data_IF_742295400510
#
_entry.id   IF_742295400510
#
_cell.length_a   1.000
_cell.length_b   1.000
_cell.length_c   1.000
_cell.angle_alpha   90.00
_cell.angle_beta   90.00
_cell.angle_gamma   90.00
#
_symmetry.space_group_name_H-M   'P 1'
#
loop_
_entity.id
_entity.type
_entity.pdbx_description
1 polymer ?
#
# COMPACT_ATOMS: atom_id res chain seq x y z
N UNK A 1 24.23 3.99 -12.96
CA UNK A 1 24.85 2.46 -12.40
C UNK A 1 25.48 1.97 -13.57
N UNK A 2 27.00 1.65 -13.84
CA UNK A 2 27.41 1.58 -14.52
C UNK A 2 27.80 -0.36 -14.22
N UNK A 3 27.03 -1.11 -15.02
CA UNK A 3 27.12 -2.63 -15.42
C UNK A 3 28.31 -3.27 -15.91
N UNK A 4 28.90 -4.02 -15.09
CA UNK A 4 30.07 -5.07 -16.08
C UNK A 4 30.04 -5.31 -16.92
N UNK A 5 30.87 -5.42 -17.71
CA UNK A 5 30.74 -5.59 -19.32
C UNK A 5 30.57 -6.72 -19.51
N UNK A 6 30.26 -7.39 -18.61
CA UNK A 6 30.18 -9.14 -18.73
C UNK A 6 28.83 -9.67 -18.76
N UNK A 7 27.58 -8.70 -18.39
CA UNK A 7 26.53 -8.96 -18.56
C UNK A 7 25.76 -8.73 -19.63
N UNK A 8 25.45 -9.97 -20.58
CA UNK A 8 24.25 -10.09 -21.64
C UNK A 8 23.33 -8.91 -21.36
N UNK A 9 22.99 -8.34 -22.67
CA UNK A 9 22.77 -6.96 -23.25
C UNK A 9 20.84 -6.99 -22.25
N UNK A 10 20.50 -8.44 -22.79
CA UNK A 10 19.08 -8.81 -22.43
C UNK A 10 18.77 -8.32 -20.62
N UNK A 11 19.68 -9.22 -20.29
CA UNK A 11 19.58 -8.73 -18.36
C UNK A 11 20.10 -7.25 -17.94
N UNK A 12 21.18 -7.15 -18.41
CA UNK A 12 21.28 -5.18 -18.33
C UNK A 12 20.14 -3.85 -18.84
N UNK A 13 19.33 -4.59 -20.04
CA UNK A 13 17.89 -4.00 -20.39
C UNK A 13 17.13 -4.11 -19.24
N UNK A 14 17.03 -5.15 -18.70
CA UNK A 14 15.39 -5.71 -17.82
C UNK A 14 16.05 -5.13 -16.46
N UNK A 15 17.26 -5.22 -16.18
CA UNK A 15 17.70 -4.23 -14.66
C UNK A 15 17.58 -2.78 -14.58
N UNK A 16 17.88 -2.31 -15.95
CA UNK A 16 17.37 -0.59 -16.39
C UNK A 16 16.24 -0.43 -16.30
N UNK A 17 14.88 -1.19 -16.71
CA UNK A 17 14.08 -0.94 -16.63
C UNK A 17 12.95 -0.95 -14.95
N UNK A 18 13.92 -2.14 -14.59
CA UNK A 18 13.55 -2.06 -12.93
C UNK A 18 13.95 -1.20 -12.32
N UNK A 19 15.13 -0.50 -12.63
CA UNK A 19 16.04 0.17 -11.29
C UNK A 19 15.15 2.09 -11.78
N UNK A 20 14.80 1.94 -13.14
CA UNK A 20 14.28 3.20 -13.58
C UNK A 20 12.65 3.04 -12.52
N UNK A 21 11.60 1.92 -12.91
CA UNK A 21 10.68 1.84 -12.29
C UNK A 21 10.54 2.35 -10.59
N UNK A 22 11.77 1.58 -10.12
CA UNK A 22 12.06 2.11 -8.67
C UNK A 22 12.44 3.36 -7.86
N UNK A 23 12.77 3.62 -9.15
CA UNK A 23 13.52 5.42 -8.52
C UNK A 23 11.62 6.32 -9.22
N UNK A 24 11.03 6.30 -10.02
CA UNK A 24 9.80 6.67 -10.21
C UNK A 24 8.95 5.98 -9.15
N UNK A 25 9.33 5.02 -8.34
CA UNK A 25 8.40 4.59 -7.50
C UNK A 25 8.70 5.46 -6.23
N UNK A 26 10.01 5.31 -5.93
CA UNK A 26 10.83 6.00 -4.76
C UNK A 26 10.41 7.78 -4.99
N UNK A 27 10.83 8.53 -5.96
CA UNK A 27 10.59 9.41 -6.17
C UNK A 27 9.47 10.13 -6.00
N UNK A 28 7.90 9.20 -6.20
CA UNK A 28 6.43 9.24 -6.00
C UNK A 28 6.19 9.40 -4.42
N UNK A 29 7.03 8.85 -3.56
CA UNK A 29 7.23 8.54 -2.53
C UNK A 29 7.39 9.78 -1.51
N UNK A 30 8.86 10.40 -2.46
CA UNK A 30 9.75 11.61 -1.51
C UNK A 30 8.48 12.59 -1.76
N UNK A 31 8.03 13.06 -2.42
CA UNK A 31 6.99 14.33 -1.98
C UNK A 31 6.44 14.38 -1.21
N UNK A 32 5.81 13.22 -0.43
CA UNK A 32 4.91 13.03 1.14
C UNK A 32 6.30 12.40 2.09
N UNK A 33 7.15 12.07 1.80
CA UNK A 33 8.23 11.74 3.01
C UNK A 33 9.08 12.29 3.57
N UNK A 34 9.29 13.82 2.87
CA UNK A 34 9.96 14.78 4.21
C UNK A 34 9.30 15.30 5.02
N UNK A 35 8.44 15.23 5.33
CA UNK A 35 7.74 15.42 6.66
C UNK A 35 7.43 14.74 7.74
N UNK A 36 7.04 13.22 7.09
CA UNK A 36 6.86 12.14 7.57
C UNK A 36 8.21 11.65 8.06
N UNK A 37 9.21 11.69 7.47
CA UNK A 37 10.52 11.57 8.07
C UNK A 37 11.41 12.39 9.51
N UNK A 38 10.88 13.34 9.21
CA UNK A 38 10.94 14.51 10.16
C UNK A 38 10.82 14.62 11.36
N UNK A 39 8.67 13.83 11.42
CA UNK A 39 7.68 13.76 12.05
C UNK A 39 7.82 12.56 13.27
N UNK A 40 8.52 11.41 12.23
CA UNK A 40 7.63 10.01 12.38
C UNK A 40 9.29 9.29 12.70
N UNK A 41 10.50 9.92 12.13
CA UNK A 41 11.93 9.34 12.19
C UNK A 41 12.14 8.27 13.38
N UNK A 42 11.73 8.66 14.77
CA UNK A 42 11.86 7.73 15.94
C UNK A 42 11.28 6.29 15.35
N UNK A 43 9.55 6.82 15.35
CA UNK A 43 8.59 5.73 14.71
C UNK A 43 8.88 4.75 13.79
N UNK A 44 9.50 5.12 12.69
CA UNK A 44 10.05 4.65 11.72
C UNK A 44 11.55 3.43 12.25
N UNK A 45 12.47 4.02 12.55
CA UNK A 45 12.98 3.40 13.07
C UNK A 45 13.10 2.17 13.99
N UNK A 46 11.49 2.34 14.62
CA UNK A 46 11.38 1.45 16.21
C UNK A 46 10.25 0.28 15.02
N UNK A 47 9.93 0.81 13.79
CA UNK A 47 9.08 -0.13 13.10
C UNK A 47 10.20 -1.15 12.27
N UNK A 48 11.52 -0.20 11.91
CA UNK A 48 12.35 -0.81 10.89
C UNK A 48 13.05 -1.99 11.92
N UNK A 49 13.19 -1.75 13.76
CA UNK A 49 13.48 -2.68 14.33
C UNK A 49 12.82 -3.74 14.52
N UNK A 50 10.95 -3.91 14.30
CA UNK A 50 10.12 -5.11 14.40
C UNK A 50 10.64 -5.79 12.89
N UNK A 51 11.20 -5.48 12.07
CA UNK A 51 11.11 -6.19 10.74
C UNK A 51 11.43 -7.56 10.64
N UNK A 52 12.64 -8.20 11.29
CA UNK A 52 13.02 -9.64 11.20
C UNK A 52 12.53 -9.87 12.46
N UNK A 53 11.44 -9.39 13.88
CA UNK A 53 11.45 -10.22 15.03
C UNK A 53 10.21 -10.78 14.86
N UNK A 54 9.11 -10.98 13.72
CA UNK A 54 8.88 -12.51 13.13
C UNK A 54 9.39 -13.70 13.10
N UNK A 55 10.66 -13.47 12.45
CA UNK A 55 11.56 -14.43 12.65
C UNK A 55 12.25 -15.00 13.70
N UNK A 56 12.81 -14.07 14.56
CA UNK A 56 13.13 -14.74 15.52
C UNK A 56 11.82 -15.45 17.07
N UNK A 57 10.58 -14.62 16.95
CA UNK A 57 9.81 -15.05 17.33
C UNK A 57 9.01 -16.67 16.71
N UNK A 58 8.69 -17.29 15.73
CA UNK A 58 8.91 -18.19 14.96
C UNK A 58 9.15 -19.33 15.80
N UNK A 59 10.52 -19.35 16.30
CA UNK A 59 11.33 -20.10 16.88
C UNK A 59 10.60 -21.11 18.12
N UNK A 60 9.79 -19.81 18.63
CA UNK A 60 9.28 -20.37 20.04
C UNK A 60 7.73 -20.22 19.69
N UNK A 61 7.31 -20.30 18.13
CA UNK A 61 5.59 -20.73 18.47
C UNK A 61 5.73 -22.10 17.78
N UNK A 62 4.25 -23.00 18.05
CA UNK A 62 3.63 -24.14 17.56
C UNK A 62 3.99 -24.59 16.06
N UNK A 63 4.39 -25.21 15.47
CA UNK A 63 4.92 -25.50 14.11
C UNK A 63 3.71 -24.85 12.92
N UNK A 64 2.14 -25.24 13.41
CA UNK A 64 1.22 -24.35 12.58
C UNK A 64 1.63 -22.73 12.26
N UNK A 65 1.48 -22.26 13.78
CA UNK A 65 1.40 -20.72 14.07
C UNK A 65 2.44 -20.46 13.43
N UNK A 66 4.27 -20.71 13.66
CA UNK A 66 5.28 -20.56 12.76
C UNK A 66 5.37 -20.57 11.59
N UNK A 67 4.82 -21.84 10.49
CA UNK A 67 4.55 -21.31 9.42
C UNK A 67 3.70 -20.18 8.56
N UNK A 68 2.60 -20.76 9.71
CA UNK A 68 1.77 -19.63 8.87
C UNK A 68 2.10 -17.68 9.54
N UNK A 69 3.23 -17.37 10.40
CA UNK A 69 3.45 -16.30 10.77
C UNK A 69 4.68 -15.98 9.37
N UNK A 70 5.56 -16.83 9.32
CA UNK A 70 6.97 -17.09 8.13
C UNK A 70 6.01 -16.61 6.63
N UNK A 71 5.15 -17.56 6.69
CA UNK A 71 4.68 -17.80 5.04
C UNK A 71 3.67 -16.30 5.22
N UNK A 72 3.22 -15.83 5.35
CA UNK A 72 2.51 -14.13 5.84
C UNK A 72 3.77 -13.00 5.89
N UNK A 73 4.61 -13.06 6.70
CA UNK A 73 5.65 -12.36 6.08
C UNK A 73 6.85 -12.55 4.99
N UNK A 74 6.72 -13.33 4.31
CA UNK A 74 7.23 -13.95 3.19
C UNK A 74 6.29 -13.23 1.99
N UNK A 75 5.07 -13.49 2.04
CA UNK A 75 3.82 -12.78 0.87
C UNK A 75 4.26 -11.20 1.63
N UNK A 76 3.84 -10.89 2.31
CA UNK A 76 3.96 -9.27 3.00
C UNK A 76 5.21 -8.80 2.39
N UNK A 77 6.84 -9.41 2.16
CA UNK A 77 7.71 -8.94 1.99
C UNK A 77 7.79 -8.93 0.27
N UNK A 78 6.89 -9.87 -0.96
CA UNK A 78 6.62 -9.77 -2.20
C UNK A 78 6.08 -8.85 -2.58
N UNK A 79 4.83 -8.54 -1.82
CA UNK A 79 4.01 -7.37 -2.21
C UNK A 79 4.47 -6.19 -2.92
N UNK A 80 5.48 -5.67 -2.30
CA UNK A 80 5.69 -4.37 -3.08
C UNK A 80 6.57 -4.77 -4.75
N UNK A 81 6.39 -6.02 -5.16
CA UNK A 81 6.83 -6.43 -6.69
C UNK A 81 5.94 -7.16 -7.14
N UNK A 82 4.72 -7.21 -6.36
CA UNK A 82 3.39 -7.52 -7.09
C UNK A 82 2.53 -6.61 -7.40
N UNK A 83 2.67 -5.43 -6.64
CA UNK A 83 2.22 -3.88 -6.97
C UNK A 83 2.80 -3.73 -7.38
N UNK A 84 4.18 -3.50 -8.10
CA UNK A 84 4.90 -2.94 -9.33
C UNK A 84 5.21 -3.41 -10.80
N UNK A 85 4.84 -5.07 -10.61
CA UNK A 85 4.19 -6.20 -11.50
C UNK A 85 4.03 -5.09 -12.89
N UNK A 86 2.98 -4.52 -13.01
CA UNK A 86 2.56 -3.99 -14.24
C UNK A 86 3.33 -2.47 -15.09
N UNK A 87 4.47 -1.95 -13.94
CA UNK A 87 5.74 -0.97 -13.90
C UNK A 87 6.53 -1.68 -14.26
N UNK A 88 6.65 -2.75 -14.32
CA UNK A 88 8.46 -3.23 -14.28
C UNK A 88 8.00 -3.61 -15.67
N UNK A 89 7.10 -4.18 -16.05
CA UNK A 89 6.65 -4.91 -17.45
C UNK A 89 5.65 -3.99 -17.73
N UNK A 90 5.50 -2.86 -18.60
CA UNK A 90 4.46 -2.81 -19.30
C UNK A 90 3.41 -3.45 -20.15
N UNK A 91 2.54 -3.70 -20.63
CA UNK A 91 2.06 -4.24 -21.17
C UNK A 91 2.39 -4.39 -23.05
N UNK A 92 2.86 -3.24 -23.38
CA UNK A 92 3.52 -3.57 -24.84
C UNK A 92 4.72 -3.92 -24.70
N UNK A 93 5.36 -3.56 -23.66
CA UNK A 93 6.93 -3.80 -23.83
C UNK A 93 7.04 -5.50 -23.40
N UNK A 94 6.12 -6.38 -22.34
CA UNK A 94 5.81 -7.17 -22.22
C UNK A 94 5.50 -8.29 -23.91
N UNK A 95 4.80 -7.56 -24.64
CA UNK A 95 4.48 -8.44 -25.97
C UNK A 95 5.65 -8.59 -26.46
N UNK A 96 6.25 -7.32 -27.14
CA UNK A 96 7.81 -6.95 -27.22
C UNK A 96 8.70 -8.29 -27.09
N UNK A 97 8.94 -8.44 -25.46
CA UNK A 97 10.50 -9.11 -25.01
C UNK A 97 9.63 -10.97 -25.51
N UNK A 98 8.49 -10.83 -25.37
CA UNK A 98 8.00 -12.37 -26.01
C UNK A 98 8.51 -12.72 -26.84
N UNK A 99 8.80 -11.96 -27.93
CA UNK A 99 8.75 -12.05 -29.09
C UNK A 99 10.32 -12.52 -29.39
N UNK A 100 11.16 -12.08 -28.60
CA UNK A 100 12.58 -12.53 -29.06
C UNK A 100 13.03 -13.69 -28.87
N UNK A 101 13.80 -14.50 -29.32
CA UNK A 101 13.95 -15.63 -29.34
C UNK A 101 14.91 -15.77 -28.52
N UNK A 102 14.77 -16.02 -27.01
CA UNK A 102 15.75 -16.25 -25.73
C UNK A 102 15.88 -17.27 -25.14
N UNK A 103 16.50 -18.41 -24.84
CA UNK A 103 16.54 -19.30 -24.30
C UNK A 103 16.30 -18.96 -22.86
N UNK A 104 15.56 -20.01 -22.26
CA UNK A 104 14.19 -19.68 -20.97
C UNK A 104 15.73 -19.97 -19.90
N UNK A 105 16.98 -20.43 -20.13
CA UNK A 105 18.14 -19.92 -18.93
C UNK A 105 18.11 -18.78 -19.10
N UNK A 106 18.58 -17.69 -20.06
CA UNK A 106 18.58 -16.28 -19.85
C UNK A 106 17.47 -15.26 -19.42
N UNK A 107 15.90 -15.81 -19.92
CA UNK A 107 14.98 -15.33 -19.20
C UNK A 107 15.05 -15.91 -17.37
N UNK A 108 14.76 -16.70 -16.98
CA UNK A 108 14.90 -17.26 -16.32
C UNK A 108 16.10 -16.19 -15.05
N UNK A 109 17.65 -16.44 -15.48
CA UNK A 109 18.61 -15.22 -14.91
C UNK A 109 18.11 -13.86 -14.73
N UNK A 110 17.54 -13.31 -15.57
CA UNK A 110 16.95 -11.79 -15.97
C UNK A 110 15.91 -11.85 -15.22
N UNK A 111 15.09 -12.76 -14.86
CA UNK A 111 13.84 -12.77 -13.70
C UNK A 111 14.57 -12.58 -12.29
N UNK A 112 15.25 -13.25 -11.90
CA UNK A 112 16.00 -13.67 -10.42
C UNK A 112 16.85 -12.28 -10.32
N UNK A 113 17.53 -11.94 -11.09
CA UNK A 113 18.30 -10.64 -11.45
C UNK A 113 17.35 -9.18 -10.84
N UNK A 114 16.28 -9.32 -12.09
CA UNK A 114 14.93 -8.06 -11.27
C UNK A 114 14.46 -8.44 -10.04
N UNK A 115 14.08 -9.58 -9.47
CA UNK A 115 13.91 -10.09 -8.44
C UNK A 115 14.26 -9.20 -7.19
N UNK A 116 15.89 -10.04 -7.42
CA UNK A 116 17.18 -9.10 -6.41
C UNK A 116 17.34 -7.96 -6.17
N UNK A 117 17.23 -7.20 -7.38
CA UNK A 117 17.25 -5.41 -7.41
C UNK A 117 16.08 -5.27 -6.69
N UNK A 118 14.69 -5.99 -6.95
CA UNK A 118 13.39 -5.49 -6.05
C UNK A 118 13.45 -5.25 -4.84
N UNK A 119 13.85 -7.12 -4.13
CA UNK A 119 14.40 -6.79 -2.78
C UNK A 119 15.54 -6.39 -2.35
N UNK A 120 16.23 -5.99 -2.67
CA UNK A 120 17.35 -5.36 -2.42
C UNK A 120 17.32 -4.42 -1.02
N UNK A 121 16.34 -3.35 -1.30
CA UNK A 121 16.03 -2.37 -0.23
C UNK A 121 15.41 -3.14 1.40
N UNK A 122 14.57 -4.53 1.08
CA UNK A 122 13.97 -4.85 1.88
C UNK A 122 15.13 -5.43 2.32
N UNK A 123 16.06 -6.42 1.83
CA UNK A 123 17.17 -6.88 2.64
C UNK A 123 18.16 -6.35 3.56
N UNK A 124 18.53 -4.64 3.13
CA UNK A 124 18.95 -3.80 3.82
C UNK A 124 18.31 -3.60 4.86
N UNK A 125 17.02 -3.56 5.54
CA UNK A 125 16.09 -3.32 6.22
C UNK A 125 15.62 -4.70 7.24
N UNK A 126 15.78 -5.57 6.36
CA UNK A 126 16.10 -6.81 6.96
C UNK A 126 17.56 -7.09 7.86
N UNK A 127 18.89 -6.83 7.35
CA UNK A 127 19.80 -6.77 7.85
C UNK A 127 20.49 -6.04 8.86
N UNK A 128 19.52 -4.48 8.83
CA UNK A 128 19.68 -3.60 9.86
C UNK A 128 18.62 -3.78 10.98
N UNK A 129 17.58 -4.84 10.55
CA UNK A 129 16.62 -4.81 12.22
C UNK A 129 17.55 -6.24 12.63
N UNK A 130 17.74 -7.07 11.68
CA UNK A 130 18.52 -8.25 13.03
C UNK A 130 19.90 -7.80 13.66
N UNK A 131 20.29 -6.74 12.99
CA UNK A 131 21.53 -6.57 13.44
C UNK A 131 21.34 -5.72 15.08
N UNK A 132 20.03 -4.72 15.03
CA UNK A 132 19.87 -4.27 15.65
C UNK A 132 19.52 -4.92 17.06
N UNK A 133 18.99 -6.33 17.03
CA UNK A 133 18.61 -7.33 18.09
C UNK A 133 19.79 -7.83 18.18
N UNK A 134 20.32 -8.73 17.33
CA UNK A 134 21.77 -8.98 17.94
C UNK A 134 22.69 -7.94 18.87
N UNK A 135 23.27 -6.70 18.38
CA UNK A 135 23.69 -6.39 19.06
C UNK A 135 22.65 -5.96 20.04
N UNK A 136 22.25 -5.77 20.52
CA UNK A 136 21.14 -5.70 22.01
C UNK A 136 21.07 -6.68 22.75
N UNK A 137 21.25 -7.84 22.00
CA UNK A 137 21.55 -9.40 22.90
C UNK A 137 20.71 -9.21 24.06
N UNK A 138 19.37 -9.11 24.06
CA UNK A 138 18.75 -9.52 25.21
C UNK A 138 18.60 -11.07 25.39
N UNK A 139 18.12 -11.54 26.92
CA UNK A 139 18.56 -12.46 27.71
C UNK A 139 17.72 -13.73 26.74
N UNK A 140 16.32 -13.44 26.39
CA UNK A 140 15.51 -14.42 25.69
C UNK A 140 16.15 -14.24 24.38
N UNK A 141 16.33 -13.60 23.55
CA UNK A 141 17.22 -13.60 22.27
C UNK A 141 18.62 -14.80 22.26
N UNK A 142 19.55 -14.68 22.86
CA UNK A 142 20.58 -15.42 23.09
C UNK A 142 20.49 -17.22 22.80
N UNK A 143 19.08 -18.23 23.11
CA UNK A 143 19.08 -19.30 22.50
C UNK A 143 18.41 -19.00 21.46
N UNK A 144 17.59 -18.38 20.90
CA UNK A 144 16.78 -18.66 19.60
C UNK A 144 17.53 -17.70 19.06
N UNK A 145 18.48 -16.57 18.98
CA UNK A 145 19.20 -16.33 17.72
C UNK A 145 19.51 -16.82 16.31
N UNK A 146 20.29 -17.93 16.56
CA UNK A 146 20.82 -18.90 15.57
C UNK A 146 19.69 -19.26 14.65
N UNK A 147 18.88 -20.02 15.39
CA UNK A 147 17.38 -20.26 14.40
C UNK A 147 16.54 -19.43 14.01
N UNK A 148 16.63 -18.12 14.97
CA UNK A 148 15.51 -16.93 14.26
C UNK A 148 16.29 -16.19 12.91
N UNK A 149 17.57 -16.57 12.76
CA UNK A 149 18.34 -15.77 11.91
C UNK A 149 18.18 -16.71 10.83
N UNK A 150 18.05 -17.97 10.68
CA UNK A 150 17.79 -18.95 9.81
C UNK A 150 16.49 -18.92 9.38
N UNK A 151 15.25 -18.62 10.18
CA UNK A 151 13.94 -18.64 9.74
C UNK A 151 13.77 -17.27 9.19
N UNK A 152 14.81 -16.21 9.40
CA UNK A 152 15.29 -14.84 8.47
C UNK A 152 15.19 -15.03 7.12
N UNK A 153 16.75 -15.52 7.36
CA UNK A 153 16.96 -15.71 5.66
C UNK A 153 15.64 -16.91 4.91
N UNK A 154 15.44 -18.04 5.07
CA UNK A 154 14.22 -18.52 4.90
C UNK A 154 13.36 -18.06 4.10
N UNK A 155 12.41 -17.04 5.18
CA UNK A 155 11.56 -15.86 4.73
C UNK A 155 12.31 -15.04 3.97
N UNK A 156 13.18 -14.22 3.77
CA UNK A 156 13.64 -14.07 2.73
C UNK A 156 13.66 -14.41 1.05
N UNK A 157 14.41 -15.50 1.16
CA UNK A 157 14.71 -16.37 0.20
C UNK A 157 13.62 -16.95 -0.47
N UNK A 158 12.65 -17.54 -0.03
CA UNK A 158 10.96 -17.19 -0.11
C UNK A 158 10.40 -16.37 -0.98
N UNK A 159 10.47 -14.81 -0.21
CA UNK A 159 10.07 -13.89 -0.66
C UNK A 159 10.40 -13.61 -1.71
N UNK A 160 11.74 -13.42 -2.32
CA UNK A 160 12.68 -13.91 -3.13
C UNK A 160 12.06 -14.60 -4.53
N UNK A 161 11.97 -15.78 -4.01
CA UNK A 161 11.66 -16.79 -5.31
C UNK A 161 10.00 -16.15 -5.35
N UNK A 162 9.18 -16.15 -4.80
CA UNK A 162 7.95 -15.70 -4.94
C UNK A 162 7.91 -14.34 -6.11
N UNK A 163 8.83 -13.47 -5.65
CA UNK A 163 9.22 -12.27 -6.18
C UNK A 163 9.32 -12.65 -7.70
N UNK A 164 10.73 -13.44 -8.00
CA UNK A 164 10.69 -14.10 -9.52
C UNK A 164 9.71 -14.46 -10.18
N UNK A 165 9.04 -15.40 -9.28
CA UNK A 165 7.82 -16.10 -9.94
C UNK A 165 6.39 -15.25 -10.13
N UNK A 166 6.16 -13.89 -9.76
CA UNK A 166 5.57 -12.61 -9.63
C UNK A 166 5.76 -12.02 -11.13
N UNK A 167 7.48 -11.68 -11.33
CA UNK A 167 8.25 -11.09 -12.48
C UNK A 167 7.96 -12.24 -13.46
N UNK A 168 8.31 -13.16 -13.78
CA UNK A 168 7.94 -14.59 -14.27
C UNK A 168 6.69 -14.43 -15.21
N UNK A 169 5.83 -14.62 -14.46
CA UNK A 169 4.66 -14.34 -15.29
C UNK A 169 4.16 -13.83 -16.09
N UNK A 170 4.73 -12.63 -15.84
CA UNK A 170 4.05 -11.62 -16.55
C UNK A 170 4.77 -11.40 -18.15
N UNK A 171 6.01 -12.33 -18.08
CA UNK A 171 6.72 -12.62 -19.59
C UNK A 171 5.56 -13.83 -19.91
N UNK A 172 5.00 -14.63 -19.10
CA UNK A 172 4.16 -16.08 -20.26
C UNK A 172 3.28 -14.85 -20.94
N UNK A 173 2.51 -16.26 -22.05
CA UNK A 173 1.61 -16.40 -22.75
C UNK A 173 0.50 -15.71 -22.59
N UNK A 174 -0.53 -14.49 -22.74
CA UNK A 174 -1.88 -14.54 -21.90
C UNK A 174 -2.55 -15.70 -22.47
N UNK A 175 -3.14 -16.51 -21.55
CA UNK A 175 -3.94 -18.23 -22.21
C UNK A 175 -4.67 -17.48 -23.22
N UNK A 176 -5.00 -17.88 -23.94
CA UNK A 176 -5.54 -17.73 -25.43
C UNK A 176 -7.37 -17.35 -24.63
N UNK A 177 -7.52 -16.18 -24.67
CA UNK A 177 -9.13 -15.76 -24.13
C UNK A 177 -10.32 -17.76 -25.05
N UNK A 178 -10.64 -18.15 -23.82
CA UNK A 178 -11.57 -18.86 -24.47
C UNK A 178 -12.37 -17.92 -25.72
N UNK A 179 -12.38 -18.42 -26.54
CA UNK A 179 -12.88 -17.78 -28.11
C UNK A 179 -14.21 -16.78 -27.51
N UNK A 180 -13.87 -15.78 -27.43
CA UNK A 180 -14.99 -14.34 -27.01
C UNK A 180 -16.13 -14.92 -27.80
N UNK A 181 -17.61 -15.20 -27.69
CA UNK A 181 -18.15 -15.25 -28.90
C UNK A 181 -17.97 -14.54 -29.78
N UNK A 182 -18.85 -14.19 -30.48
CA UNK A 182 -18.47 -13.20 -31.27
C UNK A 182 -20.13 -11.86 -30.71
N UNK A 183 -19.34 -10.68 -30.69
CA UNK A 183 -20.34 -9.70 -30.05
C UNK A 183 -21.50 -9.79 -31.21
N UNK A 184 -22.46 -10.14 -30.41
CA UNK A 184 -23.87 -10.09 -30.96
C UNK A 184 -24.24 -8.36 -30.96
N UNK A 185 -24.08 -8.33 -32.33
CA UNK A 185 -24.18 -6.19 -32.32
C UNK A 185 -25.46 -6.51 -31.94
N UNK A 186 -25.77 -6.36 -30.46
CA UNK A 186 -27.10 -5.93 -30.21
C UNK A 186 -26.92 -4.24 -30.63
N UNK A 187 -28.01 -3.81 -31.25
CA UNK A 187 -28.08 -2.28 -31.38
C UNK A 187 -27.90 -1.80 -29.89
N UNK A 188 -26.93 -0.68 -29.87
CA UNK A 188 -26.87 -0.26 -28.76
C UNK A 188 -28.14 0.51 -28.16
N UNK A 189 -28.83 0.01 -27.41
CA UNK A 189 -30.00 0.68 -26.55
C UNK A 189 -29.63 1.49 -25.66
N UNK A 190 -29.77 2.96 -25.58
CA UNK A 190 -29.22 3.77 -24.89
C UNK A 190 -29.98 3.20 -23.23
N UNK A 191 -29.48 2.36 -22.11
CA UNK A 191 -30.05 2.60 -21.24
C UNK A 191 -29.85 3.71 -20.36
N UNK A 192 -31.15 4.56 -20.34
CA UNK A 192 -31.08 5.37 -19.15
C UNK A 192 -30.31 5.31 -17.67
N UNK A 193 -29.44 5.31 -17.06
CA UNK A 193 -29.24 4.70 -15.93
C UNK A 193 -29.69 5.24 -14.97
N UNK A 194 -30.63 4.79 -14.13
CA UNK A 194 -31.39 5.26 -12.97
C UNK A 194 -30.58 5.61 -11.86
N UNK A 195 -29.36 6.10 -11.43
CA UNK A 195 -28.47 6.65 -10.57
C UNK A 195 -27.59 7.17 -11.98
N UNK A 196 -28.11 8.26 -12.04
CA UNK A 196 -27.05 9.37 -13.37
C UNK A 196 -25.61 9.26 -12.16
N UNK A 197 -25.84 9.74 -10.92
CA UNK A 197 -24.41 10.63 -9.97
C UNK A 197 -23.90 9.42 -9.62
N UNK A 198 -24.23 8.58 -9.35
CA UNK A 198 -23.63 7.05 -9.15
C UNK A 198 -23.28 6.39 -9.95
N UNK A 199 -23.95 6.48 -11.20
CA UNK A 199 -22.84 5.78 -12.36
C UNK A 199 -21.79 6.54 -12.88
N UNK A 200 -22.30 8.05 -12.64
CA UNK A 200 -20.71 9.02 -12.89
C UNK A 200 -19.78 9.21 -11.93
N UNK A 201 -19.89 8.79 -10.91
CA UNK A 201 -19.15 8.69 -9.43
C UNK A 201 -18.16 7.17 -9.70
N UNK A 202 -18.93 6.27 -10.03
CA UNK A 202 -18.05 4.69 -10.59
C UNK A 202 -17.46 5.12 -11.93
N UNK A 203 -17.99 5.74 -13.05
CA UNK A 203 -17.04 5.77 -13.96
C UNK A 203 -15.74 6.65 -13.81
N UNK A 204 -15.80 8.00 -13.11
CA UNK A 204 -15.11 9.05 -13.34
C UNK A 204 -14.04 9.25 -12.49
N UNK A 205 -14.62 8.40 -11.20
CA UNK A 205 -13.46 8.19 -9.92
C UNK A 205 -13.29 6.86 -9.42
N UNK A 206 -14.33 5.98 -9.47
CA UNK A 206 -14.28 4.27 -8.43
C UNK A 206 -12.84 3.64 -9.69
N UNK A 207 -13.48 3.87 -10.91
CA UNK A 207 -12.83 2.87 -11.98
C UNK A 207 -11.46 3.16 -12.65
N UNK A 208 -11.06 4.75 -12.84
CA UNK A 208 -10.20 5.17 -12.59
C UNK A 208 -9.26 4.67 -11.34
N UNK A 209 -9.78 4.56 -10.33
CA UNK A 209 -8.51 4.53 -9.44
C UNK A 209 -8.20 3.20 -8.54
N UNK A 210 -9.04 2.55 -8.83
CA UNK A 210 -9.41 1.17 -8.67
C UNK A 210 -8.77 -0.03 -9.97
N UNK A 211 -9.10 0.04 -11.04
CA UNK A 211 -8.78 -0.65 -12.11
C UNK A 211 -7.69 -0.17 -12.98
N UNK A 212 -7.34 1.10 -12.69
CA UNK A 212 -6.40 1.45 -13.51
C UNK A 212 -4.93 1.07 -13.33
N UNK A 213 -4.14 0.65 -14.25
CA UNK A 213 -2.60 0.23 -13.84
C UNK A 213 -2.05 1.22 -13.68
N UNK A 214 -1.99 2.50 -13.35
CA UNK A 214 -2.15 3.90 -12.75
C UNK A 214 -1.42 4.18 -11.25
N UNK A 215 -0.26 4.04 -10.93
CA UNK A 215 0.02 4.76 -9.69
C UNK A 215 -0.52 5.15 -8.36
N UNK A 216 -1.42 6.12 -8.54
CA UNK A 216 -2.18 6.39 -7.94
C UNK A 216 -3.16 5.71 -7.36
N UNK A 217 -3.89 4.58 -8.54
CA UNK A 217 -4.64 3.54 -7.77
C UNK A 217 -4.14 2.09 -7.19
N UNK A 218 -2.95 2.28 -7.34
CA UNK A 218 -2.02 1.35 -6.44
C UNK A 218 -1.82 1.76 -5.12
N UNK A 219 -1.12 2.84 -5.04
CA UNK A 219 -0.89 4.14 -3.70
C UNK A 219 -2.43 3.83 -2.62
N UNK A 220 -3.57 4.27 -3.37
CA UNK A 220 -4.67 4.31 -2.82
C UNK A 220 -5.23 2.91 -2.35
N UNK A 221 -5.57 2.07 -2.75
CA UNK A 221 -5.10 0.40 -2.45
C UNK A 221 -4.86 -0.07 -1.25
N UNK A 222 -3.25 0.00 -1.55
CA UNK A 222 -1.71 -0.05 -0.39
C UNK A 222 -2.44 0.76 1.07
N UNK A 223 -3.05 2.19 0.60
CA UNK A 223 -3.32 2.92 1.78
C UNK A 223 -4.23 2.41 2.69
N UNK A 224 -5.96 2.22 1.74
CA UNK A 224 -6.59 1.48 2.16
C UNK A 224 -6.69 0.48 2.86
N UNK A 225 -5.75 -0.78 2.35
CA UNK A 225 -5.33 -2.31 2.69
C UNK A 225 -4.88 -1.89 4.30
N UNK A 226 -3.50 -0.79 4.59
CA UNK A 226 -2.97 -0.64 5.52
C UNK A 226 -4.16 -0.02 6.49
N UNK A 227 -4.95 1.27 6.20
CA UNK A 227 -5.83 1.68 7.00
C UNK A 227 -6.73 0.74 7.85
N UNK A 228 -7.02 -0.24 6.89
CA UNK A 228 -8.25 -1.53 7.43
C UNK A 228 -7.12 -2.20 8.34
N UNK A 229 -6.16 -2.91 7.78
CA UNK A 229 -5.43 -3.83 8.80
C UNK A 229 -5.04 -3.29 10.18
N UNK A 230 -3.98 -1.90 9.97
CA UNK A 230 -3.69 -1.58 11.17
C UNK A 230 -4.91 -1.27 12.27
N UNK A 231 -6.32 -0.90 11.33
CA UNK A 231 -7.55 -0.84 12.64
C UNK A 231 -7.61 -1.67 13.12
N UNK A 232 -8.02 -2.88 12.47
CA UNK A 232 -8.27 -4.38 12.39
C UNK A 232 -7.63 -4.74 13.76
N UNK A 233 -5.75 -4.60 13.72
CA UNK A 233 -4.86 -5.27 14.56
C UNK A 233 -4.77 -4.22 15.99
N UNK A 234 -5.20 -2.76 15.46
CA UNK A 234 -5.58 -2.08 17.36
C UNK A 234 -6.64 -2.93 17.59
N UNK A 235 -7.73 -2.99 16.84
CA UNK A 235 -9.07 -3.40 17.65
C UNK A 235 -9.06 -4.69 18.40
N UNK A 236 -8.13 -5.60 17.35
CA UNK A 236 -7.87 -7.08 18.09
C UNK A 236 -7.11 -6.96 19.04
N UNK A 237 -6.26 -6.34 19.35
CA UNK A 237 -5.41 -6.16 20.43
C UNK A 237 -4.41 -7.06 20.00
N UNK A 238 -3.60 -6.78 18.76
CA UNK A 238 -2.84 -7.43 18.74
C UNK A 238 -1.63 -7.59 19.40
N UNK A 239 -0.95 -9.03 19.87
CA UNK A 239 0.10 -9.08 21.22
C UNK A 239 1.34 -8.59 20.62
N UNK A 240 1.70 -8.65 19.22
CA UNK A 240 3.11 -8.32 18.96
C UNK A 240 3.39 -6.93 18.70
N UNK A 241 2.95 -6.17 18.71
CA UNK A 241 2.79 -4.67 18.41
C UNK A 241 1.79 -3.83 19.79
N UNK A 242 2.70 -2.86 20.06
CA UNK A 242 1.94 -1.99 21.44
C UNK A 242 1.24 -1.20 20.75
N UNK A 243 0.05 -1.17 21.10
CA UNK A 243 -1.46 -0.62 20.98
C UNK A 243 -1.50 0.89 20.73
N UNK A 244 -0.70 1.94 21.46
CA UNK A 244 -0.18 3.19 20.92
C UNK A 244 0.17 2.82 19.34
N UNK A 245 1.17 2.40 18.95
CA UNK A 245 1.70 2.09 17.66
C UNK A 245 0.89 1.55 16.52
N UNK A 246 -0.22 0.85 17.17
CA UNK A 246 -0.78 0.52 16.01
C UNK A 246 -1.65 1.92 15.50
N UNK A 247 -2.41 2.12 17.07
CA UNK A 247 -3.27 3.64 17.25
C UNK A 247 -2.63 4.46 16.14
N UNK A 248 -1.27 4.98 16.58
CA UNK A 248 -0.71 6.04 15.46
C UNK A 248 -0.76 5.27 14.11
N UNK A 249 -0.42 4.44 13.59
CA UNK A 249 -0.67 3.50 12.53
C UNK A 249 -1.69 3.75 11.42
N UNK A 250 -2.95 3.66 12.62
CA UNK A 250 -4.68 3.36 11.62
C UNK A 250 -4.33 4.71 11.88
N UNK A 251 -4.21 5.68 12.45
CA UNK A 251 -5.00 7.66 12.39
C UNK A 251 -3.68 8.23 11.30
N UNK A 252 -2.45 7.87 11.26
CA UNK A 252 -1.68 8.21 10.34
C UNK A 252 -2.22 7.49 8.96
N UNK A 253 -2.25 6.19 8.44
CA UNK A 253 -2.61 5.74 7.16
C UNK A 253 -4.35 6.27 7.18
N UNK A 254 -5.08 6.50 8.32
CA UNK A 254 -6.59 6.71 7.37
C UNK A 254 -6.50 8.76 6.45
N UNK A 255 -5.76 9.27 7.81
CA UNK A 255 -5.57 10.69 7.28
C UNK A 255 -4.70 11.02 5.71
N UNK A 256 -3.48 10.06 5.97
CA UNK A 256 -2.69 10.13 4.73
C UNK A 256 -4.05 9.46 3.06
N UNK A 257 -4.22 8.17 3.86
CA UNK A 257 -5.50 7.82 2.25
C UNK A 257 -6.45 9.38 2.10
N UNK A 258 -6.52 9.64 3.12
CA UNK A 258 -8.15 11.03 2.50
C UNK A 258 -6.98 12.06 1.70
N UNK A 259 -5.64 12.25 2.81
CA UNK A 259 -5.31 13.46 1.96
C UNK A 259 -4.50 13.23 0.35
N UNK A 260 -4.28 12.15 0.05
CA UNK A 260 -3.67 11.56 -1.29
C UNK A 260 -4.88 10.85 -1.95
N UNK A 261 -6.11 10.30 -1.21
CA UNK A 261 -7.12 10.77 -2.42
C UNK A 261 -8.07 11.52 -2.72
N UNK A 262 -8.35 13.36 -1.69
CA UNK A 262 -8.23 14.03 -2.39
C UNK A 262 -7.32 14.97 -3.59
N UNK A 263 -6.17 14.63 -3.20
CA UNK A 263 -4.97 15.25 -4.60
C UNK A 263 -5.11 14.81 -5.28
N UNK A 264 -5.13 13.17 -5.53
CA UNK A 264 -5.80 12.23 -6.89
C UNK A 264 -6.75 12.78 -7.63
N UNK A 265 -7.90 12.62 -6.73
CA UNK A 265 -9.40 13.33 -7.49
C UNK A 265 -8.97 14.61 -7.88
N UNK A 266 -8.69 15.81 -7.59
CA UNK A 266 -8.34 16.99 -8.26
C UNK A 266 -7.65 16.76 -9.48
N UNK A 267 -6.67 16.03 -9.23
CA UNK A 267 -5.40 15.90 -10.43
C UNK A 267 -6.77 15.26 -11.67
N UNK A 268 -7.41 14.29 -11.41
CA UNK A 268 -7.89 14.03 -12.25
C UNK A 268 -8.77 14.71 -12.85
N UNK A 269 -9.46 15.73 -12.00
CA UNK A 269 -10.58 16.64 -12.43
C UNK A 269 -10.29 17.98 -13.04
N UNK A 270 -8.70 17.74 -13.46
CA UNK A 270 -8.07 18.91 -13.39
C UNK A 270 -7.50 18.38 -15.06
N UNK A 271 -7.26 17.38 -15.44
CA UNK A 271 -7.13 16.58 -16.67
C UNK A 271 -8.69 16.47 -17.41
N UNK A 272 -9.41 16.46 -16.80
CA UNK A 272 -10.61 16.51 -17.19
C UNK A 272 -11.33 17.54 -17.33
N UNK A 273 -11.09 18.73 -16.56
CA UNK A 273 -11.98 19.75 -16.92
C UNK A 273 -11.76 20.09 -18.31
N UNK A 274 -11.23 20.58 -19.54
CA UNK A 274 -11.77 20.75 -20.87
C UNK A 274 -12.79 20.21 -21.38
N UNK A 275 -12.66 18.80 -21.21
CA UNK A 275 -14.24 17.49 -21.54
C UNK A 275 -15.15 17.89 -20.51
N UNK A 276 -15.40 18.40 -19.16
CA UNK A 276 -16.08 18.03 -18.61
C UNK A 276 -16.93 19.51 -18.49
N UNK A 277 -16.00 20.84 -19.36
CA UNK A 277 -17.05 21.96 -19.47
C UNK A 277 -18.05 21.63 -20.90
N UNK A 278 -17.67 20.83 -21.34
CA UNK A 278 -18.67 21.17 -22.78
C UNK A 278 -20.03 19.77 -21.69
N UNK A 279 -19.86 19.05 -20.99
CA UNK A 279 -21.42 18.98 -20.67
C UNK A 279 -22.06 19.57 -19.24
N UNK A 280 -23.38 19.87 -19.44
CA UNK A 280 -24.45 20.37 -18.77
C UNK A 280 -24.42 20.01 -17.49
N UNK A 281 -23.03 20.00 -16.55
CA UNK A 281 -23.02 19.86 -14.99
C UNK A 281 -22.99 20.88 -14.25
N UNK A 282 -23.84 21.07 -12.81
CA UNK A 282 -22.94 22.29 -12.20
C UNK A 282 -22.16 22.35 -11.48
N UNK A 283 -21.01 22.83 -11.50
CA UNK A 283 -20.05 22.96 -10.62
C UNK A 283 -19.77 22.46 -9.37
N UNK A 284 -21.09 22.97 -8.78
CA UNK A 284 -21.47 22.51 -7.51
C UNK A 284 -21.72 21.00 -7.55
N UNK A 285 -22.23 20.43 -8.30
CA UNK A 285 -22.64 18.57 -8.23
C UNK A 285 -20.93 18.36 -8.73
N UNK A 286 -20.63 18.51 -9.24
CA UNK A 286 -19.05 17.81 -9.87
C UNK A 286 -17.99 18.06 -7.90
N UNK A 287 -18.29 19.45 -7.70
CA UNK A 287 -17.43 18.92 -5.98
C UNK A 287 -17.97 18.30 -5.14
N UNK A 288 -19.10 18.19 -5.27
CA UNK A 288 -19.97 17.39 -4.02
C UNK A 288 -19.55 15.83 -4.82
N UNK A 289 -19.12 15.32 -5.71
CA UNK A 289 -18.73 13.86 -6.35
C UNK A 289 -17.27 14.26 -6.09
N UNK A 290 -16.46 15.01 -6.29
CA UNK A 290 -15.31 15.05 -5.58
C UNK A 290 -14.55 14.50 -3.63
N UNK A 291 -15.71 15.63 -3.63
CA UNK A 291 -15.62 15.24 -1.61
C UNK A 291 -16.02 13.93 -1.63
N UNK A 292 -16.99 13.39 -1.83
CA UNK A 292 -17.93 11.50 -1.81
C UNK A 292 -16.47 10.94 -2.38
N UNK A 293 -15.86 11.43 -3.43
CA UNK A 293 -14.81 10.02 -3.87
C UNK A 293 -13.58 9.98 -2.86
N UNK A 294 -13.21 11.38 -2.32
CA UNK A 294 -12.45 11.07 -1.52
C UNK A 294 -12.55 10.47 -0.07
N UNK A 295 -13.68 11.01 0.60
CA UNK A 295 -13.93 10.54 2.04
C UNK A 295 -14.67 9.26 2.13
N UNK A 296 -15.27 8.54 1.08
CA UNK A 296 -16.10 7.37 1.27
C UNK A 296 -15.01 5.95 1.25
N UNK A 297 -13.95 5.74 1.17
CA UNK A 297 -12.97 5.49 1.96
C UNK A 297 -12.65 5.40 3.30
N UNK A 298 -11.89 5.82 3.34
CA UNK A 298 -11.63 6.35 5.02
C UNK A 298 -12.62 6.39 5.89
N UNK A 299 -13.65 7.12 5.30
CA UNK A 299 -15.01 7.37 6.31
C UNK A 299 -15.59 5.53 6.42
N UNK A 300 -15.47 4.25 5.08
CA UNK A 300 -16.15 3.16 5.25
C UNK A 300 -15.17 2.43 6.71
N UNK A 301 -13.59 2.68 6.47
CA UNK A 301 -12.87 2.27 7.23
C UNK A 301 -12.96 2.45 8.88
N UNK A 302 -13.20 3.97 8.63
CA UNK A 302 -13.62 4.40 10.54
C UNK A 302 -15.06 3.86 10.65
N UNK A 303 -16.11 3.95 9.94
CA UNK A 303 -17.51 3.16 10.49
C UNK A 303 -17.28 2.16 10.88
N UNK A 304 -16.59 0.95 10.02
CA UNK A 304 -16.20 -0.49 10.19
C UNK A 304 -15.85 -0.46 11.41
N UNK A 305 -14.26 0.41 12.06
CA UNK A 305 -13.97 0.08 13.23
C UNK A 305 -14.68 0.48 14.33
N UNK A 306 -15.43 1.68 14.37
CA UNK A 306 -16.55 2.46 15.40
C UNK A 306 -17.02 1.44 15.61
N UNK A 307 -18.17 0.78 14.54
CA UNK A 307 -19.09 -0.48 14.35
C UNK A 307 -18.07 -1.49 15.87
N UNK A 308 -17.47 -2.07 15.18
CA UNK A 308 -16.54 -3.07 15.65
C UNK A 308 -16.32 -3.09 16.89
N UNK A 309 -15.66 -2.20 17.76
CA UNK A 309 -15.56 -1.94 18.69
C UNK A 309 -17.01 -1.41 20.02
N UNK A 310 -17.85 -0.67 19.09
CA UNK A 310 -19.36 -0.95 19.78
C UNK A 310 -19.45 -1.94 20.52
N UNK A 311 -19.58 -3.31 19.18
CA UNK A 311 -20.08 -4.36 19.32
C UNK A 311 -18.93 -5.06 20.05
N UNK A 312 -17.92 -5.12 20.65
CA UNK A 312 -16.85 -6.00 21.17
C UNK A 312 -16.70 -5.81 21.73
N UNK A 313 -17.03 -4.64 22.49
CA UNK A 313 -16.36 -3.84 24.12
C UNK A 313 -17.47 -3.07 24.60
N UNK A 314 -18.92 -3.53 25.45
CA UNK A 314 -19.69 -2.88 25.88
C UNK A 314 -19.51 -1.49 27.20
N UNK A 315 -17.62 -1.84 27.45
CA UNK A 315 -17.33 -0.64 28.83
C UNK A 315 -17.73 1.19 28.42
N UNK A 316 -18.52 1.24 29.01
CA UNK A 316 -19.17 2.70 28.68
C UNK A 316 -18.23 3.89 28.59
N UNK A 317 -16.87 3.46 29.34
CA UNK A 317 -15.81 4.37 29.04
C UNK A 317 -15.07 4.58 28.08
N UNK A 318 -14.92 3.30 27.06
CA UNK A 318 -14.20 2.94 25.74
C UNK A 318 -15.29 3.19 24.81
N UNK A 319 -16.25 3.31 24.95
CA UNK A 319 -17.36 3.57 24.20
C UNK A 319 -17.79 5.13 23.66
N UNK A 320 -17.45 6.05 24.87
CA UNK A 320 -17.28 7.78 25.30
C UNK A 320 -15.94 7.71 24.32
N UNK A 321 -14.67 7.08 24.60
CA UNK A 321 -13.28 7.55 23.90
C UNK A 321 -13.21 7.24 22.33
N UNK A 322 -14.02 5.99 22.03
CA UNK A 322 -14.44 5.56 20.58
C UNK A 322 -15.16 7.13 20.14
N UNK A 323 -16.04 7.20 20.38
CA UNK A 323 -17.27 7.96 20.04
C UNK A 323 -16.23 9.39 19.84
N UNK A 324 -15.67 9.91 20.92
CA UNK A 324 -14.66 11.68 20.53
C UNK A 324 -13.75 10.80 19.61
N UNK A 325 -13.10 9.86 19.19
CA UNK A 325 -12.02 9.61 18.62
C UNK A 325 -12.49 9.66 16.94
N UNK A 326 -13.58 8.77 16.67
CA UNK A 326 -14.35 8.94 15.37
C UNK A 326 -15.05 10.16 14.98
N UNK A 327 -15.42 10.71 16.02
CA UNK A 327 -16.02 12.28 15.53
C UNK A 327 -15.13 13.16 15.42
N UNK A 328 -13.38 13.03 16.15
CA UNK A 328 -12.57 13.75 15.90
C UNK A 328 -11.76 13.70 14.75
N UNK A 329 -11.66 12.33 14.23
CA UNK A 329 -11.16 12.20 13.11
C UNK A 329 -12.32 12.31 12.01
N UNK A 330 -13.54 11.82 12.42
CA UNK A 330 -14.46 12.77 11.32
C UNK A 330 -14.12 13.86 10.59
N UNK A 331 -14.32 14.90 11.84
CA UNK A 331 -13.61 16.36 11.66
C UNK A 331 -12.45 16.23 10.52
N UNK A 332 -11.20 15.99 11.45
CA UNK A 332 -10.07 16.14 10.40
C UNK A 332 -10.07 15.58 9.03
N UNK A 333 -11.00 14.57 8.54
CA UNK A 333 -11.28 14.23 6.98
C UNK A 333 -11.53 15.09 6.62
N UNK A 334 -12.86 15.71 7.18
CA UNK A 334 -13.61 16.39 6.60
C UNK A 334 -13.00 18.10 6.66
N UNK A 335 -11.97 18.54 7.31
CA UNK A 335 -11.16 19.74 7.22
C UNK A 335 -10.11 19.49 6.41
N UNK A 336 -9.43 18.19 5.86
CA UNK A 336 -8.18 18.21 4.77
C UNK A 336 -8.93 18.10 3.94
N UNK A 337 -9.98 17.75 3.30
CA UNK A 337 -10.81 17.55 1.81
C UNK A 337 -11.46 19.14 1.81
N UNK A 338 -12.30 19.76 2.90
CA UNK A 338 -13.01 21.01 2.79
C UNK A 338 -12.37 22.41 3.01
N UNK A 339 -10.85 22.48 2.84
CA UNK A 339 -10.19 23.29 2.72
C UNK A 339 -9.16 23.31 1.84
N UNK A 340 -9.77 23.51 0.57
CA UNK A 340 -8.59 23.53 -0.59
C UNK A 340 -7.75 24.61 -0.77
N UNK A 341 -7.74 26.16 -0.59
CA UNK A 341 -7.09 27.02 -0.24
C UNK A 341 -5.87 26.95 0.53
N UNK A 342 -5.59 26.03 1.10
CA UNK A 342 -4.74 26.13 2.19
C UNK A 342 -2.96 25.94 1.32
N UNK A 343 -1.96 26.67 1.50
CA UNK A 343 -0.89 26.65 1.02
C UNK A 343 -0.37 24.90 1.69
N UNK A 344 0.73 24.73 0.44
CA UNK A 344 1.62 23.48 0.95
C UNK A 344 1.99 23.16 2.34
N UNK A 345 2.44 24.05 3.14
CA UNK A 345 2.91 24.05 4.03
C UNK A 345 1.49 23.89 5.40
N UNK A 346 0.83 24.75 5.19
CA UNK A 346 -0.58 24.58 5.97
C UNK A 346 -1.17 23.17 5.74
N UNK A 347 -1.41 23.09 4.56
CA UNK A 347 -2.03 21.44 4.56
C UNK A 347 -1.21 20.43 5.03
N UNK A 348 0.39 20.49 5.26
CA UNK A 348 1.09 19.53 6.06
C UNK A 348 1.04 19.40 7.17
N UNK A 349 0.64 20.69 7.74
CA UNK A 349 0.76 21.41 9.56
C UNK A 349 -0.63 20.36 9.55
N UNK A 350 -1.86 20.53 8.59
CA UNK A 350 -2.93 20.05 9.45
C UNK A 350 -2.87 18.47 9.33
N UNK A 351 -2.24 18.00 8.18
CA UNK A 351 -2.21 16.53 8.17
C UNK A 351 -1.34 16.21 9.12
N UNK A 352 -0.64 16.67 9.64
CA UNK A 352 0.69 16.54 11.22
C UNK A 352 -0.36 16.59 12.30
N UNK A 353 -0.93 17.89 12.12
CA UNK A 353 -1.62 18.03 13.73
C UNK A 353 -3.10 16.91 13.27
N UNK A 354 -3.68 16.65 12.50
CA UNK A 354 -4.41 15.81 12.85
C UNK A 354 -4.06 13.98 13.32
N UNK A 355 -3.11 13.68 12.65
CA UNK A 355 -2.49 12.38 13.33
C UNK A 355 -1.86 12.36 14.25
N UNK A 356 -1.09 13.63 14.74
CA UNK A 356 -1.12 14.03 16.25
C UNK A 356 -2.34 13.83 17.08
N UNK A 357 -2.99 14.27 16.62
CA UNK A 357 -4.10 14.47 17.84
C UNK A 357 -4.93 13.14 18.01
N UNK A 358 -5.19 12.53 16.78
CA UNK A 358 -6.11 11.04 16.41
C UNK A 358 -5.30 9.99 17.14
N UNK A 359 -4.04 9.91 17.52
CA UNK A 359 -3.13 9.18 17.87
C UNK A 359 -2.86 9.32 19.19
N UNK A 360 -3.19 10.95 19.67
CA UNK A 360 -3.28 10.96 21.50
C UNK A 360 -4.53 10.51 22.09
N UNK A 361 -5.51 11.26 21.17
CA UNK A 361 -6.94 10.21 21.40
C UNK A 361 -6.97 8.59 21.57
N UNK A 362 -6.46 8.25 20.58
CA UNK A 362 -6.60 6.65 20.43
C UNK A 362 -5.72 5.85 21.31
N UNK A 363 -4.70 6.83 21.66
CA UNK A 363 -3.58 5.95 23.16
C UNK A 363 -4.86 6.30 24.19
N UNK A 364 -5.76 6.57 24.51
CA UNK A 364 -6.50 6.66 25.69
C UNK A 364 -7.38 5.06 25.12
N UNK A 365 -7.87 4.93 24.11
CA UNK A 365 -8.21 3.74 24.05
C UNK A 365 -8.20 2.67 25.07
N UNK A 366 -6.77 2.70 25.55
CA UNK A 366 -5.99 1.46 26.00
C UNK A 366 -5.19 1.80 27.18
N UNK A 367 -5.73 2.98 27.89
CA UNK A 367 -5.24 3.01 29.45
C UNK A 367 -6.26 3.07 29.87
#
# INVERSE_FOLDING_TARGET
MRLPRSTHPYIALRLRLAHHALLQFAASLTSSMEIFFFLAGPVLLGLLSVIALPGFLAVGLPWPAALALLGGQALLTCLPAWLLRKRLLPAPLAAWLRQLPLPRRLRWQADVAVAGLLMLPLGIAYAVSASIWLAQSPPWLRPIAAPGMAATLIVWLLAWLLTTLIVAQRLRAPRPAAKARPPTMTAYVPQRPRWRTGFLWRQLFWLPFWRNDNVIGLQQSVLLATAGASMLAWLLRAPLVPAPLLGLLASASLVILTDRGDKAVREQIAVLRPTLNAWPMASTALTRLTCTASLLPPFAVLLAGAVLLYATDPAALRQRVTSVYAITASLALLAIVGLPRLTARGRVALVVLSILALSAIGSELWN
#
